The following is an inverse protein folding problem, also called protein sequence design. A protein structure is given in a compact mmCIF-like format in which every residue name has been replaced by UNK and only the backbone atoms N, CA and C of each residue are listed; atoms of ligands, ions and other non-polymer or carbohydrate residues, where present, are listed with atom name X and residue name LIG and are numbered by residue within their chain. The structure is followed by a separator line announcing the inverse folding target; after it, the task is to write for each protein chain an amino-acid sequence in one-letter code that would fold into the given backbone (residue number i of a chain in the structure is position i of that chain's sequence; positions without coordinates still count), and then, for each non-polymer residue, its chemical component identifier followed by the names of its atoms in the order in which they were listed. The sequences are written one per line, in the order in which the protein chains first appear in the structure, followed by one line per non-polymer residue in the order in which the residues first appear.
data_IF_593166192648
#
_entry.id   IF_593166192648
#
_cell.length_a   1.000
_cell.length_b   1.000
_cell.length_c   1.000
_cell.angle_alpha   90.00
_cell.angle_beta   90.00
_cell.angle_gamma   90.00
#
_symmetry.space_group_name_H-M   'P 1'
#
loop_
_entity.id
_entity.type
_entity.pdbx_description
1 polymer ?
#
# COMPACT_ATOMS: atom_id res chain seq x y z
N UNK A 1 15.87 3.57 -18.21
CA UNK A 1 16.36 4.38 -17.58
C UNK A 1 15.79 5.08 -16.24
N UNK A 2 16.47 4.90 -14.95
CA UNK A 2 15.50 5.51 -13.82
C UNK A 2 15.70 6.69 -13.36
N UNK A 3 14.09 7.56 -14.06
CA UNK A 3 14.32 9.10 -13.92
C UNK A 3 13.62 9.31 -12.70
N UNK A 4 14.04 10.92 -11.79
CA UNK A 4 13.25 11.22 -10.86
C UNK A 4 11.55 11.78 -11.07
N UNK A 5 11.13 11.17 -10.68
CA UNK A 5 9.30 11.54 -11.35
C UNK A 5 8.93 12.42 -10.14
N UNK A 6 8.06 13.17 -10.47
CA UNK A 6 7.15 13.86 -9.51
C UNK A 6 7.71 14.24 -8.24
N UNK A 7 7.55 15.68 -8.22
CA UNK A 7 8.46 16.59 -7.22
C UNK A 7 9.65 16.08 -6.19
N UNK A 8 10.58 14.91 -7.00
CA UNK A 8 11.33 14.36 -5.79
C UNK A 8 10.94 13.65 -4.78
N UNK A 9 9.62 12.66 -5.12
CA UNK A 9 8.83 11.97 -4.11
C UNK A 9 9.68 10.72 -4.48
N UNK A 10 9.86 9.66 -6.08
CA UNK A 10 9.77 8.53 -6.62
C UNK A 10 11.04 8.06 -7.39
N UNK A 11 11.34 7.09 -7.59
CA UNK A 11 12.28 6.57 -8.56
C UNK A 11 11.53 5.89 -9.82
N UNK A 12 11.21 5.92 -10.62
CA UNK A 12 9.94 5.35 -11.38
C UNK A 12 10.45 5.09 -12.88
N UNK A 13 10.44 3.54 -13.11
CA UNK A 13 10.55 3.23 -14.64
C UNK A 13 9.07 2.93 -14.97
N UNK A 14 8.39 3.60 -16.16
CA UNK A 14 6.95 2.99 -16.42
C UNK A 14 6.63 1.41 -16.67
N UNK A 15 5.40 1.21 -15.86
CA UNK A 15 4.78 -0.82 -16.33
C UNK A 15 6.02 -1.47 -15.22
N UNK A 16 6.81 -0.93 -14.46
CA UNK A 16 7.88 -2.03 -13.55
C UNK A 16 7.35 -1.46 -11.81
N UNK A 17 5.99 -1.43 -11.75
CA UNK A 17 5.51 -1.09 -10.62
C UNK A 17 6.35 -1.72 -9.52
N UNK A 18 6.82 -3.11 -8.98
CA UNK A 18 7.20 -3.36 -8.33
C UNK A 18 8.96 -3.19 -8.15
N UNK A 19 9.67 -3.14 -9.07
CA UNK A 19 10.75 -2.59 -9.35
C UNK A 19 11.14 -0.91 -8.59
N UNK A 20 10.09 -0.06 -9.13
CA UNK A 20 9.99 1.09 -8.89
C UNK A 20 10.04 1.09 -7.26
N UNK A 21 9.52 0.80 -6.78
CA UNK A 21 8.60 0.10 -4.87
C UNK A 21 9.89 0.20 -4.30
N UNK A 22 11.25 -0.81 -4.96
CA UNK A 22 12.45 -1.41 -4.65
C UNK A 22 13.06 -0.08 -4.90
N UNK A 23 13.47 0.28 -5.68
CA UNK A 23 14.14 1.69 -6.29
C UNK A 23 14.10 2.36 -5.68
N UNK A 24 12.73 2.73 -5.30
CA UNK A 24 12.57 4.04 -4.37
C UNK A 24 12.56 3.69 -2.67
N UNK A 25 12.94 2.47 -2.26
CA UNK A 25 13.05 1.83 -0.90
C UNK A 25 14.62 2.25 -0.78
N UNK A 26 15.39 1.89 -1.55
CA UNK A 26 17.21 2.10 -1.92
C UNK A 26 17.12 3.76 -1.31
N UNK A 27 16.37 4.50 -2.39
CA UNK A 27 16.71 6.00 -2.68
C UNK A 27 16.35 6.45 -1.08
N UNK A 28 15.13 6.03 -0.32
CA UNK A 28 15.24 6.19 1.16
C UNK A 28 16.00 5.95 1.82
N UNK A 29 16.46 5.01 1.73
CA UNK A 29 17.76 3.89 3.02
C UNK A 29 18.98 4.98 2.66
N UNK A 30 19.02 5.30 1.33
CA UNK A 30 20.18 6.34 1.01
C UNK A 30 20.04 7.62 1.37
N UNK A 31 19.05 8.64 1.14
CA UNK A 31 18.56 9.46 2.21
C UNK A 31 19.22 9.76 3.30
N UNK A 32 18.25 8.63 4.57
CA UNK A 32 18.78 8.38 5.37
C UNK A 32 20.16 8.38 6.06
N UNK A 33 20.91 7.51 5.42
CA UNK A 33 22.35 7.57 5.26
C UNK A 33 23.14 9.13 5.52
N UNK A 34 22.60 9.51 4.74
CA UNK A 34 23.21 10.93 4.23
C UNK A 34 22.27 12.21 5.19
N UNK A 35 21.51 11.51 6.34
CA UNK A 35 20.91 12.53 6.90
C UNK A 35 19.69 13.87 6.36
N UNK A 36 19.61 13.69 5.12
CA UNK A 36 19.05 14.20 4.39
C UNK A 36 17.38 14.51 4.55
N UNK A 37 16.91 14.38 5.96
CA UNK A 37 15.87 13.88 6.41
C UNK A 37 14.55 14.95 5.73
N UNK A 38 15.03 16.11 4.97
CA UNK A 38 13.71 17.05 4.33
C UNK A 38 13.51 16.04 2.81
N UNK A 39 14.70 15.64 2.10
CA UNK A 39 14.36 14.64 0.92
C UNK A 39 13.84 13.25 1.56
N UNK A 40 13.93 13.17 2.72
CA UNK A 40 13.34 11.54 2.89
C UNK A 40 11.77 11.42 3.58
N UNK A 41 11.58 12.30 3.75
CA UNK A 41 9.88 12.51 4.33
C UNK A 41 9.16 12.29 3.29
N UNK A 42 8.96 12.80 2.19
CA UNK A 42 8.14 12.49 0.92
C UNK A 42 8.32 11.52 0.12
N UNK A 43 9.69 10.71 0.29
CA UNK A 43 9.89 9.43 -0.46
C UNK A 43 9.04 8.48 0.54
N UNK A 44 9.19 8.79 1.64
CA UNK A 44 8.77 7.55 2.88
C UNK A 44 6.58 7.80 2.81
N UNK A 45 6.41 8.79 2.53
CA UNK A 45 4.82 8.88 1.87
C UNK A 45 4.47 8.40 0.75
N UNK A 46 5.56 8.47 0.06
CA UNK A 46 4.64 7.86 -1.64
C UNK A 46 5.11 5.83 -1.35
N UNK A 47 6.07 5.95 -0.89
CA UNK A 47 5.94 4.45 -0.05
C UNK A 47 4.97 3.95 0.75
N UNK A 48 4.35 4.69 1.56
CA UNK A 48 3.33 4.15 2.45
C UNK A 48 1.98 4.21 1.67
N UNK A 49 1.90 5.10 0.27
CA UNK A 49 0.83 4.61 -0.75
C UNK A 49 1.00 3.70 -1.38
N UNK A 50 2.18 3.37 -1.92
CA UNK A 50 2.15 2.20 -3.00
C UNK A 50 2.11 0.71 -2.29
N UNK A 51 1.07 0.60 -1.42
CA UNK A 51 0.99 -0.38 -0.76
C UNK A 51 -0.65 -0.84 -1.77
N UNK A 52 0.33 -2.39 -2.87
CA UNK A 52 -0.42 -3.25 -3.42
C UNK A 52 -1.34 -4.44 -2.36
N UNK A 53 -2.47 -4.33 -3.39
CA UNK A 53 -3.34 -5.44 -3.09
C UNK A 53 -2.80 -6.64 -2.54
N UNK A 54 -3.69 -7.50 -1.33
CA UNK A 54 -3.15 -8.55 -0.56
C UNK A 54 -2.08 -8.74 0.74
N UNK A 55 -2.03 -7.67 0.87
CA UNK A 55 -1.05 -7.36 2.33
C UNK A 55 0.40 -7.63 2.01
N UNK A 56 0.94 -7.50 1.14
CA UNK A 56 2.32 -7.28 0.23
C UNK A 56 2.29 -6.60 -0.88
N UNK A 57 3.90 -6.11 -1.36
CA UNK A 57 4.47 -5.44 -2.18
C UNK A 57 4.27 -6.44 -3.56
N UNK A 58 3.59 -7.64 -3.67
CA UNK A 58 3.70 -8.95 -4.78
C UNK A 58 4.79 -9.83 -5.07
N UNK A 59 6.03 -9.10 -4.79
CA UNK A 59 7.26 -9.74 -4.48
C UNK A 59 8.04 -9.60 -3.34
N UNK A 60 8.69 -10.49 -2.94
CA UNK A 60 9.93 -10.77 -1.24
C UNK A 60 10.70 -9.48 -1.88
N UNK A 61 11.61 -9.11 -2.15
CA UNK A 61 12.41 -7.95 -2.50
C UNK A 61 11.63 -6.53 -2.23
N UNK A 62 10.91 -6.12 -3.04
CA UNK A 62 9.69 -5.00 -2.79
C UNK A 62 9.34 -4.89 -1.69
N UNK A 63 8.83 -5.98 -0.91
CA UNK A 63 8.43 -6.07 0.29
C UNK A 63 9.88 -6.09 1.38
N UNK A 64 10.26 -6.82 0.88
CA UNK A 64 11.86 -6.91 2.07
C UNK A 64 12.38 -5.17 2.12
N UNK A 65 12.66 -5.02 1.53
CA UNK A 65 12.86 -3.68 1.09
C UNK A 65 12.11 -2.18 1.65
N UNK A 66 11.09 -1.98 1.24
CA UNK A 66 10.42 -1.21 1.40
C UNK A 66 9.74 -1.11 3.07
N UNK A 67 9.55 -2.29 3.87
CA UNK A 67 9.39 -2.30 5.11
C UNK A 67 11.28 -2.03 5.72
N UNK A 68 11.98 -2.39 5.30
CA UNK A 68 13.09 -2.29 6.30
C UNK A 68 13.62 -0.54 5.99
N UNK A 69 13.40 0.01 4.62
CA UNK A 69 12.92 1.41 4.38
C UNK A 69 12.31 2.37 5.46
N UNK A 70 11.29 1.81 5.63
CA UNK A 70 10.23 2.77 6.56
C UNK A 70 10.44 2.57 7.95
N UNK A 71 11.00 1.29 8.55
CA UNK A 71 11.39 0.79 9.61
C UNK A 71 12.64 1.55 10.22
N UNK A 72 13.85 1.80 9.43
CA UNK A 72 15.03 2.50 9.26
C UNK A 72 14.31 4.29 9.67
N UNK A 73 13.44 4.75 8.48
CA UNK A 73 12.94 6.22 8.50
C UNK A 73 12.08 6.44 10.03
N UNK A 74 11.54 5.53 10.81
CA UNK A 74 10.93 5.77 11.40
C UNK A 74 11.46 5.47 12.90
N UNK A 75 12.37 4.88 12.52
CA UNK A 75 13.62 4.91 13.61
C UNK A 75 14.74 6.52 13.81
N UNK A 76 15.31 6.62 12.75
CA UNK A 76 16.32 8.30 12.54
C UNK A 76 15.55 9.04 12.24
N UNK A 77 13.76 9.14 12.15
CA UNK A 77 13.09 10.81 11.96
C UNK A 77 12.30 10.60 12.68
N UNK A 78 12.49 10.68 14.68
CA UNK A 78 11.17 10.57 15.16
C UNK A 78 10.54 11.99 15.19
N UNK A 79 9.28 11.67 14.79
CA UNK A 79 7.87 12.31 14.62
C UNK A 79 7.20 11.56 15.84
N UNK A 80 7.46 12.39 16.83
CA UNK A 80 7.62 12.24 18.46
C UNK A 80 6.57 13.30 18.98
N UNK A 81 5.41 12.23 19.67
CA UNK A 81 4.17 12.96 20.53
C UNK A 81 2.76 14.00 20.21
N UNK A 82 2.93 14.19 19.07
CA UNK A 82 1.68 14.68 18.42
C UNK A 82 0.56 13.69 17.61
N UNK A 83 0.58 12.37 18.42
CA UNK A 83 -0.48 11.62 17.01
C UNK A 83 -1.52 11.95 17.81
N UNK A 84 -2.59 12.59 17.28
CA UNK A 84 -4.09 12.26 18.07
C UNK A 84 -4.89 12.37 16.74
N UNK A 85 -4.73 11.61 16.31
CA UNK A 85 -6.06 11.79 15.40
C UNK A 85 -7.42 11.00 14.81
N UNK A 86 -8.59 11.87 15.04
CA UNK A 86 -10.00 11.34 15.12
C UNK A 86 -10.20 10.90 13.37
N UNK A 87 -10.72 9.97 13.36
CA UNK A 87 -10.84 9.45 12.15
C UNK A 87 -12.60 9.22 11.84
N UNK A 88 -13.66 9.54 11.23
CA UNK A 88 -15.11 9.60 11.19
C UNK A 88 -15.18 8.56 10.03
N UNK A 89 -15.98 7.57 9.60
CA UNK A 89 -16.57 6.79 8.48
C UNK A 89 -17.87 6.82 8.24
N UNK A 90 -18.55 7.47 7.15
CA UNK A 90 -20.27 7.77 7.27
C UNK A 90 -20.28 6.70 5.96
N UNK A 91 -20.97 5.56 6.06
CA UNK A 91 -21.29 4.60 5.26
C UNK A 91 -22.85 5.23 5.26
N UNK A 92 -23.52 5.76 3.85
CA UNK A 92 -24.72 5.63 3.65
C UNK A 92 -25.51 4.55 4.45
N UNK A 93 -25.01 2.99 4.74
CA UNK A 93 -25.99 1.93 4.84
C UNK A 93 -25.89 1.83 6.38
N UNK A 94 -25.49 2.90 7.03
CA UNK A 94 -25.40 2.25 8.44
C UNK A 94 -25.75 4.24 8.80
N UNK A 95 -26.65 3.90 9.97
CA UNK A 95 -27.61 4.65 10.57
C UNK A 95 -26.64 5.97 11.38
N UNK A 96 -25.30 5.20 12.08
CA UNK A 96 -24.18 6.06 12.49
C UNK A 96 -22.29 6.20 12.01
N UNK A 97 -22.30 6.97 12.17
CA UNK A 97 -20.51 6.93 11.83
C UNK A 97 -19.76 6.54 12.40
N UNK A 98 -18.89 5.71 12.11
CA UNK A 98 -17.95 4.80 12.93
C UNK A 98 -16.80 5.88 12.89
N UNK A 99 -16.56 5.68 14.22
CA UNK A 99 -15.31 6.84 14.60
C UNK A 99 -14.39 6.07 15.28
N UNK A 100 -13.45 6.43 15.26
CA UNK A 100 -11.92 6.13 15.73
C UNK A 100 -11.14 7.35 16.43
N UNK A 101 -10.73 7.41 17.59
CA UNK A 101 -9.41 8.37 17.88
C UNK A 101 -7.66 7.16 17.85
N UNK A 102 -6.77 7.73 17.45
CA UNK A 102 -5.52 6.94 16.94
C UNK A 102 -4.56 7.93 17.88
N UNK A 103 -4.08 7.47 18.97
CA UNK A 103 -3.32 8.25 19.98
C UNK A 103 -1.91 7.63 19.38
N UNK A 104 -0.84 8.54 19.74
CA UNK A 104 0.71 7.80 20.20
C UNK A 104 0.31 6.27 20.70
N UNK A 105 -0.40 6.24 21.67
CA UNK A 105 -0.29 4.84 22.46
C UNK A 105 -0.84 3.66 22.11
N UNK A 106 -1.94 3.94 21.13
CA UNK A 106 -2.38 3.33 20.20
C UNK A 106 -2.06 3.37 18.79
N UNK A 107 -0.69 3.52 18.24
CA UNK A 107 -0.35 3.85 16.95
C UNK A 107 -0.18 2.87 15.88
N UNK A 108 0.35 1.17 16.79
CA UNK A 108 0.56 0.01 16.19
C UNK A 108 -0.43 -0.52 15.66
N UNK A 109 -1.95 -0.55 17.18
CA UNK A 109 -3.03 -1.26 16.70
C UNK A 109 -3.88 -0.72 15.62
N UNK A 110 -4.11 -1.68 14.76
CA UNK A 110 -4.90 -1.75 13.50
C UNK A 110 -6.57 -1.66 13.29
N UNK A 111 -6.83 -0.63 13.20
CA UNK A 111 -8.53 -0.45 13.58
C UNK A 111 -8.97 -0.59 11.54
N UNK A 112 -10.18 -1.69 11.93
CA UNK A 112 -11.03 -2.70 11.00
C UNK A 112 -12.53 -2.30 11.11
N UNK A 113 -13.25 -1.90 9.74
CA UNK A 113 -14.50 -2.05 9.93
C UNK A 113 -14.97 -2.57 8.25
N UNK A 114 -15.65 -3.45 8.73
CA UNK A 114 -16.41 -4.26 7.31
C UNK A 114 -18.25 -3.76 7.10
N UNK A 115 -18.18 -3.93 5.80
CA UNK A 115 -19.77 -3.87 5.28
C UNK A 115 -20.01 -5.04 3.99
N UNK A 116 -20.92 -5.41 4.00
CA UNK A 116 -21.14 -6.19 2.84
C UNK A 116 -21.77 -5.69 1.64
N UNK A 117 -22.07 -4.28 1.47
CA UNK A 117 -22.69 -3.17 0.79
C UNK A 117 -21.18 -2.44 -0.78
N UNK A 118 -21.36 -2.99 -1.63
CA UNK A 118 -20.46 -2.02 -2.49
C UNK A 118 -21.01 -0.61 -2.96
N UNK A 119 -20.81 0.04 -1.70
CA UNK A 119 -21.02 1.78 -1.73
C UNK A 119 -19.91 2.70 -1.69
N UNK A 120 -20.13 3.75 -1.85
CA UNK A 120 -18.77 5.01 -1.53
C UNK A 120 -19.72 5.55 -0.23
N UNK A 121 -18.39 5.68 0.42
CA UNK A 121 -18.27 6.19 1.45
C UNK A 121 -17.15 7.67 2.13
N UNK A 122 -17.16 8.07 3.10
CA UNK A 122 -16.97 9.04 3.51
C UNK A 122 -16.36 8.90 4.03
N UNK A 123 -14.33 9.68 4.16
CA UNK A 123 -13.83 9.63 5.55
C UNK A 123 -13.12 10.67 5.86
N UNK A 124 -13.29 11.32 7.42
CA UNK A 124 -12.90 12.45 7.66
C UNK A 124 -11.80 12.05 8.45
N UNK A 125 -10.38 12.82 8.77
CA UNK A 125 -9.67 12.90 9.56
C UNK A 125 -9.66 14.20 9.97
N UNK A 126 -9.31 14.01 11.33
CA UNK A 126 -9.09 15.69 12.15
C UNK A 126 -7.92 15.32 12.81
N UNK A 127 -7.62 16.19 13.48
CA UNK A 127 -6.12 16.27 14.67
C UNK A 127 -5.32 16.59 14.01
N UNK A 128 -3.74 15.89 14.91
CA UNK A 128 -2.33 16.03 14.28
C UNK A 128 -2.01 14.46 14.23
N UNK A 129 -0.93 14.38 13.23
CA UNK A 129 0.00 13.37 12.86
C UNK A 129 -0.83 12.81 11.63
N UNK A 130 -0.26 11.76 11.20
CA UNK A 130 0.03 10.97 9.79
C UNK A 130 -0.52 9.36 10.15
N UNK A 131 -1.49 8.69 9.06
CA UNK A 131 -2.16 7.59 8.91
C UNK A 131 -2.30 7.12 7.94
N UNK A 132 -2.33 5.66 7.47
CA UNK A 132 -3.00 4.75 6.30
C UNK A 132 -3.93 4.22 6.28
N UNK A 133 -5.04 4.50 5.13
CA UNK A 133 -6.54 4.10 5.14
C UNK A 133 -6.38 3.04 3.54
N UNK A 134 -7.34 2.06 4.06
CA UNK A 134 -7.22 1.06 2.78
C UNK A 134 -8.25 0.14 2.60
N UNK A 135 -8.71 0.52 1.80
CA UNK A 135 -9.90 -0.19 1.26
C UNK A 135 -9.69 -1.23 0.66
N UNK A 136 -10.46 -2.33 0.51
CA UNK A 136 -10.55 -3.77 0.46
C UNK A 136 -11.82 -4.62 -0.30
N UNK A 137 -12.38 -4.21 -1.40
CA UNK A 137 -13.67 -5.43 -1.41
C UNK A 137 -13.27 -6.59 -2.32
N UNK A 138 -14.10 -7.45 -1.42
CA UNK A 138 -13.82 -8.67 -1.99
C UNK A 138 -14.74 -9.12 -2.70
N UNK A 139 -14.70 -9.74 -3.78
CA UNK A 139 -15.98 -10.56 -4.45
C UNK A 139 -15.36 -11.63 -5.39
N UNK A 140 -16.54 -12.42 -5.64
CA UNK A 140 -16.52 -13.64 -6.67
C UNK A 140 -16.17 -12.84 -7.86
N UNK A 141 -15.70 -12.75 -8.65
CA UNK A 141 -15.11 -12.47 -10.30
C UNK A 141 -15.84 -13.29 -11.23
N UNK A 142 -16.15 -13.29 -12.66
CA UNK A 142 -16.60 -14.45 -13.25
C UNK A 142 -15.60 -14.19 -14.17
N UNK A 143 -15.14 -15.62 -14.48
CA UNK A 143 -13.70 -14.96 -15.99
C UNK A 143 -14.11 -14.13 -16.96
N UNK A 144 -13.33 -13.48 -17.09
CA UNK A 144 -13.50 -12.33 -18.34
C UNK A 144 -13.24 -13.29 -19.61
N UNK A 145 -13.78 -13.67 -20.90
CA UNK A 145 -13.43 -14.50 -21.97
C UNK A 145 -12.20 -13.92 -22.58
N UNK A 146 -11.83 -13.04 -22.43
CA UNK A 146 -9.92 -11.88 -22.57
C UNK A 146 -9.71 -11.72 -21.29
N UNK A 147 -8.88 -12.78 -20.66
CA UNK A 147 -8.08 -12.29 -20.13
C UNK A 147 -6.67 -12.05 -20.79
N UNK A 148 -6.20 -10.82 -21.10
CA UNK A 148 -4.88 -10.77 -21.56
C UNK A 148 -3.78 -11.13 -20.61
N UNK A 149 -3.07 -12.11 -21.01
CA UNK A 149 -1.74 -12.37 -20.72
C UNK A 149 -0.82 -10.89 -20.91
N UNK A 150 -0.85 -10.01 -20.02
CA UNK A 150 0.40 -9.09 -21.10
C UNK A 150 1.46 -8.95 -21.30
N UNK A 151 2.28 -10.14 -20.74
CA UNK A 151 3.64 -10.70 -20.64
C UNK A 151 3.94 -11.89 -21.15
N UNK A 152 2.95 -12.89 -21.58
CA UNK A 152 3.20 -14.01 -21.51
C UNK A 152 2.06 -14.77 -22.17
N UNK A 153 2.53 -15.67 -23.08
CA UNK A 153 1.20 -16.73 -23.74
C UNK A 153 1.09 -17.85 -22.77
N UNK A 154 0.11 -18.36 -22.68
CA UNK A 154 -0.57 -19.42 -21.62
C UNK A 154 -1.53 -20.42 -21.96
N UNK A 155 -0.92 -21.28 -22.66
CA UNK A 155 -1.91 -22.67 -23.05
C UNK A 155 -2.09 -23.88 -22.29
N UNK A 156 -2.96 -24.09 -22.00
CA UNK A 156 -3.64 -25.71 -21.24
C UNK A 156 -4.28 -26.37 -22.18
N UNK A 157 -3.92 -27.62 -22.69
CA UNK A 157 -4.58 -28.87 -22.83
C UNK A 157 -4.58 -29.78 -21.87
N UNK A 158 -5.71 -30.42 -21.82
CA UNK A 158 -6.44 -31.21 -20.71
C UNK A 158 -6.70 -32.63 -22.12
N UNK A 159 -6.78 -33.73 -21.98
CA UNK A 159 -6.76 -35.16 -22.37
C UNK A 159 -7.13 -35.79 -21.71
N UNK A 160 -8.20 -36.91 -21.93
CA UNK A 160 -8.23 -38.38 -20.84
C UNK A 160 -6.86 -39.42 -21.58
N UNK A 161 -6.66 -39.67 -20.20
CA UNK A 161 -5.47 -40.78 -20.35
C UNK A 161 -6.40 -42.39 -21.09
N UNK A 162 -5.69 -42.52 -21.89
CA UNK A 162 -6.11 -44.09 -22.78
C UNK A 162 -6.42 -45.04 -21.52
N UNK A 163 -7.50 -46.10 -21.82
CA UNK A 163 -8.40 -46.98 -21.14
C UNK A 163 -7.33 -47.96 -21.19
N UNK A 164 -6.05 -48.79 -19.91
CA UNK A 164 -5.39 -50.02 -20.57
C UNK A 164 -6.61 -51.20 -20.42
N UNK A 165 -6.23 -51.62 -21.77
CA UNK A 165 -7.31 -52.45 -22.16
C UNK A 165 -6.71 -53.93 -21.80
#
# INVERSE_FOLDING_TARGET
GVHLFAEKTSWEEPGKHLYNVEATSYALLAQLVLKDFDSARPIASWLNEQRYYEGGYGSTQATFMVFQALAQFQKDVPDHKDLNLEVSIELPSRSSAIRHTILWESASLQRSAETKKNEDFVVTAKGKGQGTLSVVTMYHAKLKSKHTCKKFDLRVDIRRAPEDG
#
